data_IF_465323983442
#
_entry.id   IF_465323983442
#
_cell.length_a   1.000
_cell.length_b   1.000
_cell.length_c   1.000
_cell.angle_alpha   90.00
_cell.angle_beta   90.00
_cell.angle_gamma   90.00
#
_symmetry.space_group_name_H-M   'P 1'
#
loop_
_entity.id
_entity.type
_entity.pdbx_description
1 polymer ?
#
# COMPACT_ATOMS: atom_id res chain seq x y z
N UNK A 1 -30.90 12.00 3.98
CA UNK A 1 -29.88 10.87 3.07
C UNK A 1 -29.34 12.05 2.31
N UNK A 2 -28.30 12.57 2.65
CA UNK A 2 -27.19 13.49 2.14
C UNK A 2 -27.16 13.16 0.36
N UNK A 3 -27.39 13.58 -0.68
CA UNK A 3 -27.00 12.99 -1.95
C UNK A 3 -25.70 12.86 -2.36
N UNK A 4 -26.02 11.35 -2.26
CA UNK A 4 -24.85 10.62 -2.81
C UNK A 4 -24.59 11.01 -4.22
N UNK A 5 -23.41 12.06 -4.57
CA UNK A 5 -22.91 12.41 -5.93
C UNK A 5 -21.74 11.51 -6.10
N UNK A 6 -22.09 11.19 -7.93
CA UNK A 6 -20.68 10.47 -8.43
C UNK A 6 -19.62 11.59 -8.35
N UNK A 7 -18.64 11.58 -8.27
CA UNK A 7 -17.51 12.68 -8.66
C UNK A 7 -16.75 12.21 -9.43
N UNK A 8 -16.97 12.09 -10.71
CA UNK A 8 -16.18 11.49 -11.95
C UNK A 8 -14.70 12.24 -12.20
N UNK A 9 -14.66 13.63 -11.68
CA UNK A 9 -13.61 13.77 -11.59
C UNK A 9 -12.28 13.06 -10.60
N UNK A 10 -12.34 12.71 -9.93
CA UNK A 10 -11.50 12.14 -8.53
C UNK A 10 -10.50 11.20 -9.20
N UNK A 11 -10.94 11.14 -10.36
CA UNK A 11 -10.44 9.90 -11.47
C UNK A 11 -9.41 10.57 -11.91
N UNK A 12 -9.34 11.55 -12.32
CA UNK A 12 -8.83 13.08 -12.85
C UNK A 12 -7.59 13.10 -12.38
N UNK A 13 -7.78 13.48 -10.90
CA UNK A 13 -6.97 14.00 -9.85
C UNK A 13 -5.75 13.05 -9.46
N UNK A 14 -4.38 13.84 -9.19
CA UNK A 14 -3.48 13.13 -9.23
C UNK A 14 -3.84 12.13 -7.68
N UNK A 15 -4.57 12.35 -6.75
CA UNK A 15 -5.13 11.64 -5.90
C UNK A 15 -5.84 10.63 -5.95
N UNK A 16 -6.67 10.66 -6.78
CA UNK A 16 -7.28 9.26 -7.03
C UNK A 16 -6.38 8.54 -8.28
N UNK A 17 -5.41 8.88 -8.91
CA UNK A 17 -4.34 7.87 -9.60
C UNK A 17 -3.40 7.57 -8.77
N UNK A 18 -2.48 8.02 -7.48
CA UNK A 18 -2.09 7.46 -6.86
C UNK A 18 -2.67 6.07 -5.61
N UNK A 19 -4.29 6.37 -5.59
CA UNK A 19 -5.35 5.78 -4.87
C UNK A 19 -4.99 4.33 -5.71
N UNK A 20 -5.20 4.25 -7.39
CA UNK A 20 -5.42 3.44 -8.01
C UNK A 20 -4.01 2.65 -8.30
N UNK A 21 -2.67 3.65 -8.69
CA UNK A 21 -1.10 2.50 -8.15
C UNK A 21 -0.95 2.04 -6.75
N UNK A 22 -1.47 2.67 -5.46
CA UNK A 22 -1.56 1.84 -4.49
C UNK A 22 -2.15 0.20 -3.94
N UNK A 23 -3.26 0.97 -4.53
CA UNK A 23 -4.38 -0.86 -4.71
C UNK A 23 -3.71 -1.84 -5.56
N UNK A 24 -3.03 -1.26 -7.02
CA UNK A 24 -2.72 -1.99 -8.13
C UNK A 24 -1.39 -2.60 -7.61
N UNK A 25 -0.13 -1.79 -7.00
CA UNK A 25 0.97 -2.47 -6.89
C UNK A 25 0.79 -3.46 -5.42
N UNK A 26 -0.36 -2.67 -4.69
CA UNK A 26 -0.85 -3.87 -3.81
C UNK A 26 -1.37 -5.21 -4.27
N UNK A 27 -1.87 -5.33 -4.73
CA UNK A 27 -2.69 -6.79 -5.24
C UNK A 27 -1.23 -7.73 -5.72
N UNK A 28 -0.54 -6.58 -6.86
CA UNK A 28 0.60 -7.20 -7.32
C UNK A 28 1.69 -7.71 -6.32
N UNK A 29 2.06 -7.08 -4.99
CA UNK A 29 3.22 -7.86 -4.14
C UNK A 29 2.10 -8.82 -3.49
N UNK A 30 0.76 -8.90 -3.47
CA UNK A 30 0.00 -10.02 -2.51
C UNK A 30 -0.04 -11.52 -3.58
N UNK A 31 0.01 -10.96 -4.34
CA UNK A 31 0.22 -12.22 -5.50
C UNK A 31 1.69 -12.94 -5.72
N UNK A 32 2.64 -11.72 -5.64
CA UNK A 32 4.21 -12.48 -5.64
C UNK A 32 4.11 -12.79 -4.24
N UNK A 33 3.96 -12.37 -2.95
CA UNK A 33 4.14 -13.01 -1.60
C UNK A 33 3.74 -13.90 -1.55
N UNK A 34 2.23 -14.51 -1.97
CA UNK A 34 1.49 -15.42 -1.37
C UNK A 34 1.55 -16.93 -2.27
N UNK A 35 2.10 -16.40 -4.00
CA UNK A 35 2.23 -17.62 -5.24
C UNK A 35 3.25 -18.22 -4.76
N UNK A 36 4.27 -18.24 -3.87
CA UNK A 36 5.23 -18.71 -3.65
C UNK A 36 5.37 -18.94 -2.45
N UNK A 37 6.00 -20.74 -2.79
CA UNK A 37 6.76 -21.32 -1.33
C UNK A 37 7.95 -20.84 -1.01
N UNK A 38 8.38 -19.90 -0.09
CA UNK A 38 9.57 -19.41 0.13
C UNK A 38 10.66 -20.13 0.89
N UNK A 39 10.66 -21.57 0.55
CA UNK A 39 11.21 -22.65 1.06
C UNK A 39 10.59 -23.54 2.46
N UNK A 40 9.03 -23.54 2.33
CA UNK A 40 8.22 -23.89 3.08
C UNK A 40 7.69 -22.99 4.28
N UNK A 41 8.03 -21.75 4.04
CA UNK A 41 7.37 -20.51 4.30
C UNK A 41 6.23 -20.06 3.89
N UNK A 42 5.10 -19.83 4.40
CA UNK A 42 4.11 -19.43 3.90
C UNK A 42 4.23 -17.33 4.31
N UNK A 43 3.16 -16.81 3.83
CA UNK A 43 3.13 -15.80 3.40
C UNK A 43 2.32 -15.02 4.16
N UNK A 44 1.98 -16.11 5.68
CA UNK A 44 1.55 -15.82 6.75
C UNK A 44 2.21 -16.47 7.95
N UNK A 45 3.16 -17.37 7.49
CA UNK A 45 3.78 -18.37 9.01
C UNK A 45 4.70 -17.99 9.07
N UNK A 46 5.29 -16.78 8.72
CA UNK A 46 6.43 -16.15 9.25
C UNK A 46 7.25 -14.96 9.74
N UNK A 47 7.09 -14.08 10.37
CA UNK A 47 6.90 -13.24 11.54
C UNK A 47 7.17 -12.44 10.57
N UNK A 48 8.13 -12.02 9.57
CA UNK A 48 8.81 -10.62 9.01
C UNK A 48 7.85 -10.66 7.60
N UNK A 49 8.47 -12.21 7.09
CA UNK A 49 7.31 -11.85 5.75
C UNK A 49 5.76 -11.82 6.23
N UNK A 50 5.35 -12.16 7.31
CA UNK A 50 3.86 -12.44 7.78
C UNK A 50 3.32 -10.53 7.73
N UNK A 51 4.65 -10.10 8.32
CA UNK A 51 3.88 -8.75 8.57
C UNK A 51 3.82 -7.80 7.17
N UNK A 52 4.78 -8.34 6.38
CA UNK A 52 5.26 -7.50 5.28
C UNK A 52 3.55 -7.81 4.34
N UNK A 53 3.16 -9.11 4.37
CA UNK A 53 2.13 -9.19 3.54
C UNK A 53 0.93 -9.09 4.47
N UNK A 54 0.52 -9.20 5.51
CA UNK A 54 -0.57 -8.97 6.36
C UNK A 54 -0.42 -7.16 6.29
N UNK A 55 0.19 -6.36 6.45
CA UNK A 55 0.42 -4.98 6.54
C UNK A 55 -0.22 -4.49 5.16
N UNK A 56 0.78 -4.84 3.68
CA UNK A 56 0.01 -5.12 2.58
C UNK A 56 -1.42 -5.37 2.16
N UNK A 57 -1.82 -6.63 2.74
CA UNK A 57 -3.12 -6.93 2.68
C UNK A 57 -4.04 -6.18 3.16
N UNK A 58 -3.99 -5.52 4.26
CA UNK A 58 -4.84 -4.75 5.32
C UNK A 58 -4.70 -3.44 4.43
N UNK A 59 -3.78 -2.38 3.91
CA UNK A 59 -3.51 -1.42 3.21
C UNK A 59 -4.62 -1.42 2.10
N UNK A 60 -4.55 -2.29 1.32
CA UNK A 60 -5.11 -2.85 0.12
C UNK A 60 -6.64 -2.48 0.33
N UNK A 61 -7.25 -3.32 1.39
CA UNK A 61 -8.97 -3.16 1.89
C UNK A 61 -8.96 -1.99 1.87
N UNK A 62 -8.18 -0.91 3.18
CA UNK A 62 -8.69 0.42 3.49
C UNK A 62 -8.60 0.49 2.24
N UNK A 63 -7.87 0.74 1.72
CA UNK A 63 -7.06 1.49 0.54
C UNK A 63 -8.77 1.68 -0.84
N UNK A 64 -9.22 0.48 -1.02
CA UNK A 64 -10.24 0.43 -2.11
C UNK A 64 -11.03 1.25 -1.05
N UNK A 65 -12.05 1.33 0.15
CA UNK A 65 -12.51 1.57 0.69
C UNK A 65 -12.79 2.86 1.08
N UNK A 66 -11.52 3.69 1.18
CA UNK A 66 -11.45 5.31 1.13
C UNK A 66 -11.27 5.68 -0.21
N UNK A 67 -11.11 4.79 -1.64
CA UNK A 67 -11.30 4.85 -2.98
C UNK A 67 -12.50 5.16 -3.34
N UNK A 68 -13.88 4.40 -2.89
CA UNK A 68 -15.10 3.90 -3.05
C UNK A 68 -15.64 5.26 -2.02
N UNK A 69 -15.37 5.67 -0.81
CA UNK A 69 -15.88 6.74 0.09
C UNK A 69 -15.42 7.99 -0.94
N UNK A 70 -13.99 8.73 -1.27
CA UNK A 70 -13.97 9.33 -1.72
C UNK A 70 -14.53 9.62 -3.44
N UNK A 71 -14.94 8.67 -4.15
CA UNK A 71 -15.80 8.51 -5.29
C UNK A 71 -16.86 8.87 -5.34
N UNK A 72 -17.71 8.60 -4.21
CA UNK A 72 -19.06 8.87 -3.36
C UNK A 72 -19.14 10.50 -2.37
N UNK A 73 -17.55 11.24 -2.81
CA UNK A 73 -17.92 12.58 -2.36
C UNK A 73 -17.96 12.48 -0.84
N UNK A 74 -17.76 11.62 -0.01
CA UNK A 74 -18.09 11.05 1.37
C UNK A 74 -16.91 11.58 1.99
N UNK A 75 -16.36 12.65 1.43
CA UNK A 75 -14.96 13.39 2.01
C UNK A 75 -14.57 13.28 3.32
N UNK A 76 -13.99 11.98 4.04
CA UNK A 76 -13.27 12.02 4.98
C UNK A 76 -12.09 12.33 5.48
N UNK A 77 -11.24 13.63 5.09
CA UNK A 77 -10.28 14.26 4.95
C UNK A 77 -9.27 13.98 6.06
N UNK A 78 -9.84 13.58 7.31
CA UNK A 78 -8.88 14.20 8.63
C UNK A 78 -8.75 11.97 8.55
N UNK A 79 -9.54 11.19 8.36
CA UNK A 79 -9.18 10.03 8.42
C UNK A 79 -8.34 9.40 7.50
N UNK A 80 -8.66 10.05 6.25
CA UNK A 80 -7.21 9.43 5.41
C UNK A 80 -5.96 10.11 5.42
N UNK A 81 -6.33 11.47 6.14
CA UNK A 81 -4.77 12.03 6.17
C UNK A 81 -3.83 10.98 7.57
N UNK A 82 -4.71 10.70 8.50
CA UNK A 82 -3.92 9.76 9.78
C UNK A 82 -3.63 8.62 9.21
N UNK A 83 -4.30 8.24 8.45
CA UNK A 83 -3.84 6.54 7.80
C UNK A 83 -2.98 6.81 6.76
N UNK A 84 -2.87 7.84 5.91
CA UNK A 84 -1.73 7.63 5.45
C UNK A 84 -0.21 7.82 5.77
N UNK A 85 -0.22 8.47 6.81
CA UNK A 85 1.09 9.05 8.06
C UNK A 85 1.06 7.74 8.56
N UNK A 86 -0.09 6.75 9.02
CA UNK A 86 0.75 5.97 10.00
C UNK A 86 1.22 4.79 8.73
N UNK A 87 0.34 4.81 7.56
CA UNK A 87 1.11 3.87 6.42
C UNK A 87 2.54 3.87 5.94
N UNK A 88 2.63 5.10 6.03
CA UNK A 88 4.04 5.75 5.83
C UNK A 88 5.29 4.57 6.72
N UNK A 89 4.99 5.12 7.78
CA UNK A 89 5.82 4.61 9.13
C UNK A 89 6.04 3.22 8.90
N UNK A 90 4.62 2.44 9.07
CA UNK A 90 4.32 0.75 8.94
C UNK A 90 4.87 0.43 7.35
N UNK A 91 4.85 0.76 6.63
CA UNK A 91 5.83 0.55 4.80
C UNK A 91 6.82 0.79 5.27
N UNK A 92 7.49 1.80 5.74
CA UNK A 92 9.51 1.96 6.01
C UNK A 92 9.87 0.37 7.14
N UNK A 93 9.06 0.31 8.41
CA UNK A 93 9.13 -0.67 8.79
C UNK A 93 9.04 -1.76 7.80
N UNK A 94 8.23 -2.31 7.14
CA UNK A 94 8.29 -3.38 6.54
C UNK A 94 9.39 -3.07 5.25
N UNK A 95 9.73 -2.25 4.49
CA UNK A 95 11.10 -2.13 3.73
C UNK A 95 12.13 -3.06 3.94
N UNK A 96 12.34 -2.53 5.49
CA UNK A 96 13.75 -2.84 6.60
C UNK A 96 13.43 -4.38 6.86
N UNK A 97 12.46 -4.71 7.30
CA UNK A 97 12.53 -5.99 7.43
C UNK A 97 12.58 -7.26 6.34
N UNK A 98 11.86 -6.55 5.15
CA UNK A 98 11.98 -7.88 4.03
C UNK A 98 12.98 -7.24 3.66
N UNK A 99 13.88 -6.45 3.56
CA UNK A 99 15.60 -6.29 3.07
C UNK A 99 16.13 -7.37 4.08
N UNK A 100 15.99 -7.28 5.66
CA UNK A 100 16.73 -7.98 6.12
C UNK A 100 16.33 -9.96 6.26
N UNK A 101 15.18 -10.14 5.92
CA UNK A 101 15.09 -10.87 5.38
C UNK A 101 16.04 -11.91 4.05
N UNK A 102 15.58 -10.98 2.94
CA UNK A 102 16.81 -11.23 1.97
C UNK A 102 17.98 -11.63 2.44
N UNK A 103 18.33 -11.21 3.16
CA UNK A 103 20.07 -10.86 3.27
C UNK A 103 20.25 -12.43 4.52
N UNK A 104 19.36 -12.58 5.30
CA UNK A 104 19.42 -13.63 5.94
C UNK A 104 19.36 -14.90 5.80
N UNK A 105 17.90 -14.92 4.31
CA UNK A 105 17.82 -16.30 3.79
C UNK A 105 18.59 -16.53 2.46
N UNK A 106 19.98 -15.28 2.21
CA UNK A 106 20.21 -15.21 0.96
C UNK A 106 19.72 -15.86 -0.72
N UNK A 107 18.42 -15.51 -0.06
CA UNK A 107 17.75 -16.32 -1.43
C UNK A 107 17.54 -15.75 -2.60
N UNK A 108 18.12 -15.98 -3.67
CA UNK A 108 18.14 -15.22 -5.10
C UNK A 108 16.87 -15.61 -5.52
N UNK A 109 16.14 -15.31 -5.06
CA UNK A 109 14.27 -15.52 -6.03
C UNK A 109 14.46 -14.38 -5.98
N UNK A 110 14.13 -14.38 -7.71
CA UNK A 110 14.32 -12.86 -8.36
C UNK A 110 12.51 -11.94 -7.82
N UNK A 111 11.28 -13.15 -7.57
CA UNK A 111 10.51 -12.77 -6.93
C UNK A 111 10.06 -11.69 -5.89
N UNK A 112 11.27 -12.17 -4.82
CA UNK A 112 11.13 -12.05 -3.35
C UNK A 112 11.89 -10.12 -3.82
N UNK A 113 12.47 -10.51 -4.42
CA UNK A 113 13.62 -8.60 -4.79
C UNK A 113 12.71 -8.20 -5.57
N UNK A 114 11.65 -8.31 -6.29
CA UNK A 114 10.56 -7.87 -6.93
C UNK A 114 9.62 -6.95 -5.84
N UNK A 115 9.33 -8.33 -5.20
CA UNK A 115 8.53 -7.67 -3.69
C UNK A 115 8.63 -6.64 -3.05
N UNK A 116 10.12 -7.13 -2.60
CA UNK A 116 11.13 -5.69 -1.65
C UNK A 116 11.20 -4.46 -2.72
N UNK A 117 11.25 -4.52 -4.07
CA UNK A 117 11.26 -3.29 -4.67
C UNK A 117 9.75 -2.79 -4.43
N UNK A 118 8.73 -3.32 -4.80
CA UNK A 118 7.24 -2.63 -4.87
C UNK A 118 7.01 -2.07 -3.49
N UNK A 119 6.99 -3.29 -2.15
CA UNK A 119 7.25 -2.82 -1.10
C UNK A 119 7.68 -1.04 -0.89
N UNK A 120 8.91 -1.01 -1.22
CA UNK A 120 9.50 0.28 -1.27
C UNK A 120 8.86 1.14 -1.97
N UNK A 121 8.52 1.05 -3.47
CA UNK A 121 7.66 2.12 -4.26
C UNK A 121 6.02 2.51 -3.90
N UNK A 122 5.50 1.19 -2.39
CA UNK A 122 4.20 1.69 -1.96
C UNK A 122 4.80 2.42 -0.29
N UNK A 123 5.71 2.36 -0.05
CA UNK A 123 6.34 3.49 0.97
C UNK A 123 6.40 4.83 0.30
N UNK A 124 7.05 5.32 -1.09
CA UNK A 124 7.13 6.59 -2.10
C UNK A 124 5.35 6.64 -2.00
N UNK A 125 5.42 5.80 -2.24
CA UNK A 125 3.56 6.68 -3.04
C UNK A 125 2.73 7.07 -1.65
N UNK A 126 3.16 6.15 -0.54
CA UNK A 126 2.21 6.97 0.69
C UNK A 126 2.81 7.94 1.00
N UNK A 127 4.35 8.34 1.16
CA UNK A 127 4.74 9.60 1.18
C UNK A 127 4.17 10.40 0.76
N UNK A 128 4.30 10.35 -0.87
CA UNK A 128 3.33 11.54 -1.72
C UNK A 128 2.13 11.40 -1.61
N UNK A 129 1.30 10.87 -1.28
CA UNK A 129 0.12 10.53 -0.90
C UNK A 129 -0.32 12.14 0.66
N UNK A 130 0.53 11.78 1.65
CA UNK A 130 0.69 12.50 2.50
C UNK A 130 1.22 13.77 2.30
N UNK A 131 2.01 14.15 1.59
CA UNK A 131 2.63 15.69 0.96
C UNK A 131 0.99 16.28 0.06
N UNK A 132 0.23 15.42 -0.85
CA UNK A 132 -1.00 16.13 -1.18
C UNK A 132 -1.98 16.44 -0.30
N UNK A 133 -2.02 15.72 0.79
CA UNK A 133 -3.12 15.76 1.72
C UNK A 133 -2.27 16.81 3.14
N UNK A 134 -1.46 17.34 2.96
CA UNK A 134 -1.13 18.56 3.72
C UNK A 134 -0.96 19.91 2.67
N UNK A 135 -1.10 19.34 1.83
CA UNK A 135 -1.41 20.70 0.33
C UNK A 135 0.20 21.24 -0.23
N UNK A 136 1.14 20.03 0.51
CA UNK A 136 2.64 20.59 -0.24
C UNK A 136 2.93 19.71 -1.10
N UNK A 137 1.86 19.26 -2.00
CA UNK A 137 1.80 18.76 -3.52
C UNK A 137 0.74 19.40 -4.24
N UNK A 138 0.68 19.69 -5.74
CA UNK A 138 -0.65 19.48 -6.29
C UNK A 138 -1.69 18.45 -6.81
N UNK A 139 -2.74 18.63 -6.88
CA UNK A 139 -3.52 17.57 -7.19
C UNK A 139 -3.71 16.98 -8.93
#
# INVERSE_FOLDING_TARGET
MGEISLNTRYLSTNRGIIKILQIVAGFIICSLLCAQWYGGRSCFGEGRLGFCSGLNFVCVVINIVLFVLNFLNIGAWGLERIYSVVCTVLFLIASALIIWFIIEYNTSRSTLIASAALIVCQFFLFLWDVKILQGEASN
#
